data_IF_451325328324
#
_entry.id   IF_451325328324
#
_cell.length_a   1.000
_cell.length_b   1.000
_cell.length_c   1.000
_cell.angle_alpha   90.00
_cell.angle_beta   90.00
_cell.angle_gamma   90.00
#
_symmetry.space_group_name_H-M   'P 1'
#
loop_
_entity.id
_entity.type
_entity.pdbx_description
1 polymer ?
#
# COMPACT_ATOMS: atom_id res chain seq x y z
N UNK A 1 -23.51 4.28 3.97
CA UNK A 1 -22.96 4.89 3.01
C UNK A 1 -21.48 4.82 3.43
N UNK A 2 -20.42 4.06 3.42
CA UNK A 2 -19.58 4.16 4.12
C UNK A 2 -18.49 4.84 3.73
N UNK A 3 -17.96 6.19 3.92
CA UNK A 3 -17.15 7.20 3.74
C UNK A 3 -16.24 7.20 3.10
N UNK A 4 -15.95 7.96 1.93
CA UNK A 4 -14.75 7.37 0.92
C UNK A 4 -13.06 8.26 1.37
N UNK A 5 -13.29 8.17 2.34
CA UNK A 5 -11.49 8.65 2.99
C UNK A 5 -10.43 7.15 3.18
N UNK A 6 -9.55 7.79 2.73
CA UNK A 6 -8.12 7.07 3.02
C UNK A 6 -7.73 6.23 2.49
N UNK A 7 -7.85 6.21 1.24
CA UNK A 7 -7.34 4.61 0.51
C UNK A 7 -6.38 4.99 -0.46
N UNK A 8 -5.04 4.50 -0.19
CA UNK A 8 -4.15 4.68 -1.17
C UNK A 8 -3.85 4.84 -2.35
N UNK A 9 -4.99 4.29 -3.20
CA UNK A 9 -5.56 4.07 -4.25
C UNK A 9 -7.01 3.84 -4.45
N UNK A 10 -7.46 4.74 -5.27
CA UNK A 10 -8.36 5.15 -6.16
C UNK A 10 -9.64 4.28 -7.10
N UNK A 11 -10.18 3.46 -6.48
CA UNK A 11 -10.71 2.22 -7.49
C UNK A 11 -11.45 2.53 -8.61
N UNK A 12 -11.93 3.68 -8.44
CA UNK A 12 -12.87 4.28 -9.72
C UNK A 12 -12.41 5.30 -10.36
N UNK A 13 -11.02 5.29 -10.35
CA UNK A 13 -10.45 6.77 -10.77
C UNK A 13 -10.19 6.77 -12.18
N UNK A 14 -9.93 7.84 -12.79
CA UNK A 14 -9.39 7.94 -14.81
C UNK A 14 -8.03 6.85 -14.60
N UNK A 15 -8.16 6.37 -15.70
CA UNK A 15 -6.58 5.91 -16.06
C UNK A 15 -5.47 6.02 -15.74
N UNK A 16 -5.38 7.37 -16.52
CA UNK A 16 -4.26 8.95 -15.87
C UNK A 16 -3.85 8.69 -14.28
N UNK A 17 -5.09 8.87 -13.77
CA UNK A 17 -4.81 8.98 -12.35
C UNK A 17 -4.52 7.93 -11.52
N UNK A 18 -5.17 6.74 -11.78
CA UNK A 18 -4.04 5.27 -11.83
C UNK A 18 -3.07 5.98 -11.96
N UNK A 19 -2.75 5.74 -12.88
CA UNK A 19 -0.96 5.67 -13.16
C UNK A 19 -0.45 7.07 -12.23
N UNK A 20 -0.44 7.93 -11.97
CA UNK A 20 -0.17 8.88 -11.36
C UNK A 20 0.26 8.77 -9.56
N UNK A 21 -0.83 7.97 -8.94
CA UNK A 21 -1.22 7.62 -8.09
C UNK A 21 0.14 6.57 -8.04
N UNK A 22 0.09 5.70 -8.61
CA UNK A 22 0.48 4.00 -8.50
C UNK A 22 1.91 5.15 -8.88
N UNK A 23 2.28 5.45 -9.24
CA UNK A 23 3.72 6.65 -9.80
C UNK A 23 4.18 7.43 -8.35
N UNK A 24 3.39 8.00 -7.66
CA UNK A 24 3.90 8.60 -6.86
C UNK A 24 4.14 7.56 -5.61
N UNK A 25 3.58 6.26 -5.32
CA UNK A 25 3.74 5.38 -4.37
C UNK A 25 4.93 4.23 -4.52
N UNK A 26 5.07 4.48 -5.80
CA UNK A 26 6.74 3.19 -5.92
C UNK A 26 7.48 4.04 -6.25
N UNK A 27 7.47 5.63 -6.23
CA UNK A 27 8.82 6.32 -6.35
C UNK A 27 9.96 5.67 -7.70
N UNK A 28 11.15 6.21 -7.38
CA UNK A 28 11.59 5.82 -8.90
C UNK A 28 12.24 4.53 -9.16
N UNK A 29 13.50 4.54 -9.93
CA UNK A 29 13.66 2.99 -10.34
C UNK A 29 14.08 2.15 -8.95
N UNK A 30 14.30 2.36 -8.03
CA UNK A 30 15.17 2.11 -6.49
C UNK A 30 14.12 1.61 -5.77
N UNK A 31 13.13 2.02 -6.23
CA UNK A 31 11.81 2.23 -4.96
C UNK A 31 11.98 2.89 -3.87
N UNK A 32 12.17 4.40 -4.01
CA UNK A 32 12.18 5.44 -3.37
C UNK A 32 11.39 6.15 -3.72
N UNK A 33 10.26 6.49 -2.89
CA UNK A 33 9.70 7.89 -2.64
C UNK A 33 10.26 9.25 -3.05
N UNK A 34 10.10 10.11 -3.47
CA UNK A 34 10.03 11.66 -3.92
C UNK A 34 10.29 12.47 -2.19
N UNK A 35 11.25 13.11 -1.82
CA UNK A 35 10.83 13.79 -0.88
C UNK A 35 9.26 14.50 -0.77
N UNK A 36 8.92 14.62 0.12
CA UNK A 36 7.32 15.27 0.02
C UNK A 36 6.42 14.70 -1.09
N UNK A 37 6.46 13.50 -1.46
CA UNK A 37 5.18 12.30 -2.31
C UNK A 37 3.79 12.33 -1.14
N UNK A 38 3.14 13.12 -2.68
CA UNK A 38 1.67 12.91 -1.74
C UNK A 38 0.44 12.18 -2.44
N UNK A 39 -0.11 12.07 -2.03
CA UNK A 39 -1.49 11.39 -2.74
C UNK A 39 -2.47 12.40 -3.06
N UNK A 40 -3.15 12.30 -4.06
CA UNK A 40 -4.85 13.05 -4.12
C UNK A 40 -5.58 12.47 -3.87
N UNK A 41 -6.87 12.66 -2.69
CA UNK A 41 -7.63 12.02 -2.11
C UNK A 41 -9.14 11.93 -3.23
N UNK A 42 -9.61 10.98 -3.15
CA UNK A 42 -11.09 10.49 -4.27
C UNK A 42 -11.68 11.78 -3.82
N UNK A 43 -11.85 12.49 -4.74
CA UNK A 43 -12.98 13.39 -4.79
C UNK A 43 -12.56 15.04 -4.92
N UNK A 44 -11.77 15.05 -4.41
CA UNK A 44 -10.97 16.80 -4.08
C UNK A 44 -10.97 17.34 -5.62
N UNK A 45 -11.77 18.34 -5.87
CA UNK A 45 -12.45 19.17 -6.81
C UNK A 45 -10.62 20.19 -6.45
N UNK A 46 -10.28 20.53 -5.55
CA UNK A 46 -9.18 21.24 -5.36
C UNK A 46 -7.94 20.99 -4.90
N UNK A 47 -6.81 21.95 -5.34
CA UNK A 47 -5.27 21.07 -4.89
C UNK A 47 -4.83 20.88 -3.59
N UNK A 48 -6.06 21.41 -2.46
CA UNK A 48 -5.07 21.76 -1.10
C UNK A 48 -5.24 20.54 -0.24
N UNK A 49 -6.33 19.34 -0.22
CA UNK A 49 -5.92 18.23 0.64
C UNK A 49 -5.29 17.27 -0.31
N UNK A 50 -3.99 17.33 0.04
CA UNK A 50 -3.30 16.02 -0.66
C UNK A 50 -2.71 15.45 0.92
N UNK A 51 -2.67 13.85 0.59
CA UNK A 51 -1.93 13.08 2.13
C UNK A 51 -1.08 12.65 1.69
N UNK A 52 -0.07 13.29 2.54
CA UNK A 52 1.69 13.18 2.27
C UNK A 52 1.38 11.48 2.69
N UNK A 53 2.91 11.58 2.26
CA UNK A 53 3.22 9.60 2.53
C UNK A 53 4.34 9.87 3.53
N UNK A 54 4.32 9.45 4.68
CA UNK A 54 5.10 9.29 5.54
C UNK A 54 6.36 8.78 5.52
N UNK A 55 6.82 8.11 4.82
CA UNK A 55 7.55 7.22 4.00
C UNK A 55 8.23 8.13 2.85
N UNK A 56 8.07 9.14 2.79
CA UNK A 56 8.49 9.99 2.37
C UNK A 56 9.26 11.54 2.88
N UNK A 57 9.50 11.59 3.96
CA UNK A 57 9.65 12.37 4.98
C UNK A 57 11.16 11.70 5.54
N UNK A 58 11.73 13.12 4.97
CA UNK A 58 13.74 12.50 5.37
C UNK A 58 13.60 11.48 6.75
N UNK A 59 13.04 11.81 7.76
CA UNK A 59 12.92 11.08 9.07
C UNK A 59 11.25 10.85 9.81
N UNK A 60 10.97 9.60 8.69
CA UNK A 60 9.79 9.13 8.80
C UNK A 60 9.89 8.37 10.47
N UNK A 61 8.41 8.57 11.01
CA UNK A 61 8.07 8.26 12.39
C UNK A 61 7.85 6.47 12.32
N UNK A 62 7.07 6.44 10.92
CA UNK A 62 6.46 4.85 11.02
C UNK A 62 7.06 4.59 9.99
N UNK A 63 7.24 3.32 9.81
CA UNK A 63 8.07 2.83 8.62
C UNK A 63 7.22 1.24 8.85
N UNK A 64 6.33 0.85 7.15
CA UNK A 64 5.94 -0.03 7.11
C UNK A 64 6.96 -1.51 6.04
N UNK A 65 7.07 -2.20 6.28
CA UNK A 65 7.90 -3.14 5.42
C UNK A 65 6.57 -4.61 5.36
N UNK A 66 6.69 -5.24 4.59
CA UNK A 66 6.01 -6.22 3.85
C UNK A 66 6.53 -7.16 3.38
N UNK A 67 6.14 -8.41 4.34
CA UNK A 67 7.58 -9.26 3.61
C UNK A 67 6.75 -10.86 3.36
N UNK A 68 6.47 -11.01 2.55
CA UNK A 68 5.98 -12.46 2.08
C UNK A 68 6.40 -13.89 2.18
N UNK A 69 5.69 -14.74 2.59
CA UNK A 69 6.65 -15.99 2.69
C UNK A 69 7.24 -16.68 1.31
N UNK A 70 6.53 -16.60 0.45
CA UNK A 70 6.88 -16.86 -1.01
C UNK A 70 6.85 -15.69 -1.82
N UNK A 71 7.69 -15.65 -3.31
CA UNK A 71 7.10 -15.11 -4.18
C UNK A 71 6.20 -15.10 -5.62
N UNK A 72 5.57 -16.51 -4.91
CA UNK A 72 4.28 -17.25 -6.20
C UNK A 72 3.33 -17.36 -5.84
N UNK A 73 2.61 -17.01 -5.88
CA UNK A 73 1.37 -17.02 -5.49
C UNK A 73 0.18 -17.08 -6.30
N UNK A 74 -0.77 -18.01 -5.98
CA UNK A 74 -1.68 -18.44 -7.38
C UNK A 74 -3.40 -17.94 -7.07
N UNK A 75 -3.69 -17.57 -7.70
CA UNK A 75 -5.32 -17.26 -7.50
C UNK A 75 -6.38 -18.60 -7.10
N UNK A 76 -7.15 -17.95 -6.06
CA UNK A 76 -7.55 -18.97 -5.11
C UNK A 76 -6.71 -19.80 -3.99
N UNK A 77 -5.62 -18.98 -3.85
CA UNK A 77 -4.58 -19.62 -2.91
C UNK A 77 -4.58 -18.53 -1.62
N UNK A 78 -3.14 -18.75 -1.13
CA UNK A 78 -3.15 -17.38 0.34
C UNK A 78 -2.02 -16.47 -0.35
N UNK A 79 -2.07 -15.52 0.45
CA UNK A 79 -0.54 -14.74 0.00
C UNK A 79 -0.41 -15.03 2.08
N UNK A 80 0.91 -15.39 2.16
CA UNK A 80 1.38 -15.43 3.80
C UNK A 80 2.73 -14.40 3.96
N UNK A 81 2.49 -13.99 5.58
CA UNK A 81 3.73 -13.33 5.19
C UNK A 81 3.98 -12.62 6.81
N UNK A 82 4.71 -11.64 7.37
CA UNK A 82 4.83 -10.52 7.95
C UNK A 82 4.36 -9.58 7.89
N UNK A 83 4.22 -8.11 8.40
CA UNK A 83 4.14 -7.27 8.37
C UNK A 83 4.81 -6.82 9.43
N UNK A 84 5.89 -6.03 9.00
CA UNK A 84 6.72 -5.35 10.28
C UNK A 84 6.76 -3.78 10.48
N UNK A 85 6.56 -3.31 11.50
CA UNK A 85 5.98 -2.03 11.45
C UNK A 85 6.76 -1.28 12.74
N UNK A 86 7.77 -0.16 12.25
CA UNK A 86 8.87 0.35 13.31
C UNK A 86 8.56 1.65 13.47
N UNK A 87 8.08 2.09 14.69
CA UNK A 87 7.52 3.34 15.28
C UNK A 87 8.86 3.65 15.54
N UNK A 88 9.42 4.77 15.29
CA UNK A 88 11.21 5.41 16.14
C UNK A 88 10.57 6.56 17.34
N UNK A 89 11.55 6.46 18.25
CA UNK A 89 11.43 7.13 19.60
C UNK A 89 11.05 8.93 18.80
N UNK A 90 10.06 9.35 19.61
CA UNK A 90 9.59 11.00 19.69
C UNK A 90 10.91 11.86 20.47
N UNK A 91 11.03 12.72 19.33
CA UNK A 91 11.89 13.98 19.62
C UNK A 91 11.33 14.71 20.65
N UNK A 92 11.40 15.68 21.11
CA UNK A 92 10.62 16.62 22.50
C UNK A 92 9.38 17.64 21.49
N UNK A 93 9.75 17.39 20.18
CA UNK A 93 8.68 18.53 19.52
C UNK A 93 7.92 17.53 18.60
N UNK A 94 7.71 16.44 18.92
CA UNK A 94 7.02 15.43 18.17
C UNK A 94 5.37 14.74 18.71
N UNK A 95 4.29 15.15 18.83
CA UNK A 95 3.54 14.07 19.11
C UNK A 95 3.72 12.95 19.14
N UNK A 96 2.97 11.83 19.67
CA UNK A 96 2.35 10.58 20.05
C UNK A 96 2.20 10.21 18.34
N UNK A 97 2.70 9.07 18.07
CA UNK A 97 2.34 8.63 16.58
C UNK A 97 0.98 7.47 17.30
N UNK A 98 -0.28 7.47 16.40
CA UNK A 98 -1.08 7.16 16.45
C UNK A 98 -1.92 6.46 14.93
N UNK A 99 -1.57 5.28 15.40
CA UNK A 99 -1.43 4.64 13.57
C UNK A 99 -3.27 3.94 14.20
N UNK A 100 -3.76 3.78 12.98
CA UNK A 100 -5.10 3.44 12.69
C UNK A 100 -5.13 2.64 11.34
N UNK A 101 -6.21 1.86 11.44
CA UNK A 101 -6.53 1.06 10.08
C UNK A 101 -5.50 0.83 8.91
N UNK A 102 -5.18 -0.46 9.48
CA UNK A 102 -4.02 -1.01 8.62
C UNK A 102 -4.73 -1.53 7.21
N UNK A 103 -4.43 -1.55 6.16
CA UNK A 103 -4.96 -2.72 5.03
C UNK A 103 -4.09 -3.11 4.32
N UNK A 104 -3.57 -4.22 3.65
CA UNK A 104 -3.22 -4.87 2.85
C UNK A 104 -3.82 -4.80 1.30
N UNK A 105 -3.02 -4.86 0.66
CA UNK A 105 -3.38 -4.90 -0.60
C UNK A 105 -2.32 -5.28 -2.14
N UNK A 106 -2.94 -6.20 -2.64
CA UNK A 106 -2.18 -6.49 -4.19
C UNK A 106 -2.84 -5.83 -5.38
N UNK A 107 -1.41 -5.16 -5.96
CA UNK A 107 -1.90 -4.47 -6.99
C UNK A 107 -1.41 -4.78 -8.28
N UNK A 108 -2.03 -5.15 -9.24
CA UNK A 108 -1.43 -5.90 -10.72
C UNK A 108 -1.87 -4.80 -11.93
N UNK A 109 -0.45 -4.45 -12.33
CA UNK A 109 -0.56 -3.50 -13.19
C UNK A 109 0.53 -3.53 -14.46
N UNK A 110 0.50 -3.24 -15.25
CA UNK A 110 1.04 -3.84 -16.86
C UNK A 110 2.07 -1.97 -16.93
N UNK A 111 3.06 -2.23 -17.69
CA UNK A 111 4.36 -1.59 -17.91
C UNK A 111 5.09 -1.39 -19.28
N UNK A 112 5.27 -0.53 -19.49
CA UNK A 112 6.72 -0.59 -20.74
C UNK A 112 7.81 -0.90 -19.76
N UNK A 113 9.03 -1.58 -20.23
CA UNK A 113 10.05 -0.91 -19.86
C UNK A 113 10.50 0.21 -20.13
N UNK A 114 11.48 1.11 -19.29
CA UNK A 114 11.47 2.53 -19.07
C UNK A 114 10.38 3.62 -19.76
N UNK A 115 9.24 3.08 -19.60
CA UNK A 115 8.10 4.24 -19.46
C UNK A 115 7.79 4.34 -18.03
N UNK A 116 7.62 5.52 -17.64
CA UNK A 116 6.85 5.94 -16.52
C UNK A 116 5.05 5.36 -16.15
N UNK A 117 4.94 5.26 -17.44
CA UNK A 117 3.23 4.83 -17.08
C UNK A 117 2.82 3.57 -17.09
N UNK A 118 2.49 3.21 -15.92
CA UNK A 118 1.89 2.26 -15.67
C UNK A 118 0.59 2.07 -15.39
N UNK A 119 -0.31 0.91 -15.90
CA UNK A 119 -1.81 0.52 -15.83
C UNK A 119 -1.96 -0.31 -15.01
N UNK A 120 -2.82 0.21 -14.13
CA UNK A 120 -3.20 -0.84 -13.12
C UNK A 120 -4.57 -1.33 -13.60
N UNK A 121 -4.99 -3.47 -13.68
CA UNK A 121 -5.75 -4.27 -14.11
C UNK A 121 -6.29 -4.80 -12.91
N UNK A 122 -5.40 -4.89 -11.75
CA UNK A 122 -6.27 -5.67 -10.85
C UNK A 122 -5.74 -4.98 -9.65
N UNK A 123 -7.24 -4.63 -8.82
CA UNK A 123 -6.34 -4.33 -7.33
C UNK A 123 -7.59 -5.49 -6.58
N UNK A 124 -7.07 -5.73 -5.49
CA UNK A 124 -7.93 -6.21 -4.00
C UNK A 124 -7.15 -5.69 -3.06
N UNK A 125 -7.87 -5.65 -1.49
CA UNK A 125 -7.55 -5.23 -0.56
C UNK A 125 -8.33 -5.82 0.45
N UNK A 126 -7.48 -6.18 2.15
CA UNK A 126 -8.00 -6.97 2.94
C UNK A 126 -7.68 -5.64 3.85
N UNK A 127 -8.74 -5.42 4.82
CA UNK A 127 -8.42 -4.90 6.49
C UNK A 127 -7.29 -5.88 7.11
N UNK A 128 -5.77 -5.69 7.60
CA UNK A 128 -5.10 -5.49 8.37
C UNK A 128 -5.30 -6.46 9.84
N UNK A 129 -7.16 -6.06 10.55
CA UNK A 129 -7.61 -6.39 11.85
C UNK A 129 -8.36 -8.00 11.10
N UNK A 130 -8.57 -8.42 9.84
CA UNK A 130 -8.96 -9.60 9.08
C UNK A 130 -7.77 -10.03 8.67
N UNK A 131 -6.66 -9.63 8.37
CA UNK A 131 -5.39 -10.46 7.77
C UNK A 131 -4.30 -10.93 8.76
N UNK A 132 -4.59 -10.32 9.94
CA UNK A 132 -3.89 -11.06 11.24
C UNK A 132 -4.81 -10.28 12.64
N UNK A 133 -4.85 -11.64 13.20
CA UNK A 133 -5.84 -11.41 14.28
C UNK A 133 -4.77 -10.54 15.76
N UNK A 134 -3.74 -10.35 15.15
CA UNK A 134 -2.80 -10.01 16.31
C UNK A 134 -2.92 -8.41 15.93
N UNK A 135 -3.55 -7.66 14.97
CA UNK A 135 -3.66 -6.38 14.56
C UNK A 135 -4.36 -5.28 15.72
N UNK A 136 -5.19 -5.58 16.70
CA UNK A 136 -5.48 -5.17 17.17
C UNK A 136 -4.72 -4.56 18.59
N UNK A 137 -3.53 -5.27 19.02
CA UNK A 137 -2.89 -5.31 19.68
C UNK A 137 -1.99 -3.47 19.49
N UNK A 138 -2.04 -3.25 18.24
CA UNK A 138 -1.22 -2.50 17.40
C UNK A 138 -2.15 -1.13 17.27
N UNK A 139 -3.76 -0.92 17.48
CA UNK A 139 -4.73 -0.10 17.27
C UNK A 139 -5.34 0.37 18.65
N UNK A 140 -4.71 -0.48 19.43
CA UNK A 140 -5.54 0.19 21.25
C UNK A 140 -5.24 1.17 21.99
N UNK A 141 -5.86 2.28 21.69
CA UNK A 141 -5.86 3.80 22.04
C UNK A 141 -5.29 3.16 23.51
N UNK A 142 -3.79 3.17 23.92
CA UNK A 142 -2.63 4.73 24.01
C UNK A 142 -2.22 4.72 23.21
N UNK A 143 -1.27 6.26 22.57
CA UNK A 143 -0.11 6.53 21.76
C UNK A 143 0.38 4.99 21.42
N UNK A 144 0.81 4.54 20.20
CA UNK A 144 1.50 3.08 19.73
C UNK A 144 2.57 3.47 20.59
N UNK A 145 3.03 1.99 21.30
CA UNK A 145 4.60 1.63 21.76
C UNK A 145 5.46 2.06 20.49
N UNK A 146 6.42 2.95 21.14
CA UNK A 146 7.72 2.88 20.17
C UNK A 146 8.04 1.46 20.11
N UNK A 147 8.97 1.17 19.05
CA UNK A 147 9.18 -0.49 18.87
C UNK A 147 9.50 -0.71 17.51
N UNK A 148 9.75 -1.92 17.22
CA UNK A 148 9.33 -2.87 16.35
C UNK A 148 8.69 -3.63 16.71
N UNK A 149 7.05 -3.59 15.47
CA UNK A 149 5.96 -4.29 15.71
C UNK A 149 6.08 -5.36 14.75
N UNK A 150 5.34 -6.81 15.18
CA UNK A 150 5.96 -7.78 13.75
C UNK A 150 4.72 -8.55 13.85
N UNK A 151 3.40 -8.74 12.69
CA UNK A 151 2.53 -8.79 12.58
C UNK A 151 2.39 -10.26 11.42
N UNK A 152 1.81 -11.18 11.76
CA UNK A 152 1.34 -12.40 10.59
C UNK A 152 0.68 -11.86 10.26
N UNK A 153 0.82 -12.01 8.58
CA UNK A 153 -1.25 -11.92 7.82
C UNK A 153 -1.11 -13.15 7.10
N UNK A 154 -2.55 -13.10 6.55
CA UNK A 154 -2.78 -14.28 5.84
C UNK A 154 -3.72 -13.35 4.72
N UNK A 155 -3.81 -13.37 3.53
CA UNK A 155 -4.68 -12.64 2.62
C UNK A 155 -5.50 -13.80 1.69
N UNK A 156 -6.24 -14.06 1.59
CA UNK A 156 -6.69 -15.09 0.28
C UNK A 156 -7.33 -14.50 -1.05
N UNK A 157 -6.66 -14.95 -1.78
CA UNK A 157 -6.58 -14.57 -3.31
C UNK A 157 -8.05 -14.80 -3.98
N UNK A 158 -8.58 -14.03 -4.22
CA UNK A 158 -10.30 -14.05 -4.92
C UNK A 158 -10.02 -15.01 -6.45
N UNK A 159 -10.96 -15.46 -6.40
CA UNK A 159 -11.52 -16.15 -7.63
C UNK A 159 -11.93 -15.49 -8.49
N UNK A 160 -12.92 -14.67 -7.81
CA UNK A 160 -13.62 -13.52 -8.74
C UNK A 160 -14.08 -12.03 -7.53
N UNK A 161 -14.35 -10.97 -8.16
CA UNK A 161 -15.26 -10.38 -7.21
C UNK A 161 -14.09 -9.12 -6.64
N UNK A 162 -12.97 -9.34 -7.25
CA UNK A 162 -12.02 -7.98 -6.76
C UNK A 162 -12.02 -7.03 -8.08
N UNK A 163 -11.43 -5.97 -7.91
CA UNK A 163 -11.59 -4.82 -9.17
C UNK A 163 -10.40 -5.30 -10.43
N UNK A 164 -11.20 -5.86 -11.16
CA UNK A 164 -10.31 -6.75 -12.29
C UNK A 164 -10.04 -7.57 -12.55
N UNK A 165 -9.25 -8.07 -13.15
CA UNK A 165 -8.97 -9.98 -13.46
C UNK A 165 -7.42 -9.96 -13.40
N UNK A 166 -6.71 -11.33 -11.89
CA UNK A 166 -5.27 -11.11 -12.47
C UNK A 166 -4.94 -12.19 -13.69
N UNK A 167 -4.28 -11.73 -14.74
CA UNK A 167 -3.86 -11.80 -15.60
C UNK A 167 -2.51 -13.15 -15.71
N UNK A 168 -2.13 -13.61 -14.45
CA UNK A 168 -0.38 -13.86 -14.12
C UNK A 168 0.46 -12.87 -14.44
N UNK A 169 2.01 -13.76 -14.30
CA UNK A 169 2.84 -12.80 -14.78
C UNK A 169 3.23 -12.85 -16.15
N UNK A 170 3.79 -12.13 -17.18
CA UNK A 170 4.19 -12.24 -18.46
C UNK A 170 5.69 -11.41 -18.51
N UNK A 171 6.44 -11.56 -18.67
CA UNK A 171 7.96 -11.14 -18.75
C UNK A 171 8.22 -11.07 -20.24
N UNK A 172 7.53 -10.71 -21.54
CA UNK A 172 7.98 -10.97 -22.88
C UNK A 172 9.20 -10.55 -22.99
N UNK A 173 10.02 -10.45 -23.86
CA UNK A 173 11.30 -10.22 -24.91
C UNK A 173 10.61 -9.03 -25.27
N UNK A 174 9.43 -8.30 -25.30
CA UNK A 174 9.18 -7.55 -26.03
C UNK A 174 9.10 -5.89 -25.29
N UNK A 175 10.02 -5.35 -24.34
CA UNK A 175 9.70 -4.37 -23.34
C UNK A 175 8.35 -4.28 -22.74
N UNK A 176 7.33 -5.35 -22.88
CA UNK A 176 6.22 -4.57 -21.88
C UNK A 176 6.37 -5.78 -20.79
N UNK A 177 5.72 -5.41 -19.13
CA UNK A 177 5.53 -6.66 -18.35
C UNK A 177 4.52 -6.09 -17.62
N UNK A 178 3.89 -7.51 -17.05
CA UNK A 178 2.90 -7.52 -16.07
C UNK A 178 3.64 -7.98 -14.55
N UNK A 179 2.95 -6.70 -14.05
CA UNK A 179 3.54 -7.09 -12.86
C UNK A 179 2.56 -6.94 -11.26
N UNK A 180 3.10 -7.75 -10.05
CA UNK A 180 2.53 -7.42 -9.17
C UNK A 180 3.15 -6.77 -7.67
N UNK A 181 2.42 -6.28 -7.32
CA UNK A 181 2.75 -5.48 -6.07
C UNK A 181 2.22 -5.83 -4.47
N UNK A 182 2.77 -6.32 -3.63
CA UNK A 182 1.79 -6.15 -2.18
C UNK A 182 2.31 -5.04 -1.69
N UNK A 183 1.20 -4.20 -1.35
CA UNK A 183 1.75 -3.11 -0.34
C UNK A 183 0.85 -2.58 0.70
N UNK A 184 1.13 -2.54 2.19
CA UNK A 184 0.53 -1.63 3.41
C UNK A 184 0.62 -0.47 3.64
N UNK A 185 -0.59 -0.32 4.09
CA UNK A 185 -0.76 1.52 4.59
C UNK A 185 -1.17 1.18 5.80
N UNK A 186 -1.02 2.00 6.48
CA UNK A 186 -1.70 2.75 7.71
C UNK A 186 -2.03 3.73 7.53
N UNK A 187 -2.78 4.34 8.78
CA UNK A 187 -3.68 5.80 9.12
C UNK A 187 -2.92 6.41 9.92
N UNK A 188 -2.04 7.53 9.50
CA UNK A 188 -1.62 8.26 10.92
C UNK A 188 -1.74 9.54 10.90
#
# INVERSE_FOLDING_TARGET
MLSRHGTLLTANATPSRKAAELKSILGNANARLKPGASILPAGAMSSMESTSLEQAKPRARVEVDVIPETNIFVQGGYINGTVKIRIRPRTKTESGALISDGKIRVVGFECIQNEEKRHTFYQQSLPLSEASPFAQYLFNSPPDNEGVHVLPFCMYLMLGGGEGTPKGTIAPHAGVAVRYIIMMYVLF
#
